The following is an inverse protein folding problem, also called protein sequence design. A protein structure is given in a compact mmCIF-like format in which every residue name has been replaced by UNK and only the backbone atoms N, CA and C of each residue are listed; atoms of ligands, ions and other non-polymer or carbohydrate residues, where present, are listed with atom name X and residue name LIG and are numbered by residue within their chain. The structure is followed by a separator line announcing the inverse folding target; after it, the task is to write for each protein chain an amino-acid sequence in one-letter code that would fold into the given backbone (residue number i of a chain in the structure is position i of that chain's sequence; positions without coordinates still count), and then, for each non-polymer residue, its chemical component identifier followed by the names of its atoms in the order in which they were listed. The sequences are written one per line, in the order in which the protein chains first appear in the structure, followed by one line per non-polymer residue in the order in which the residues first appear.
data_IF_368811609977
#
_entry.id   IF_368811609977
#
_cell.length_a   1.000
_cell.length_b   1.000
_cell.length_c   1.000
_cell.angle_alpha   90.00
_cell.angle_beta   90.00
_cell.angle_gamma   90.00
#
_symmetry.space_group_name_H-M   'P 1'
#
loop_
_entity.id
_entity.type
_entity.pdbx_description
1 polymer ?
#
# COMPACT_ATOMS: atom_id res chain seq x y z
N UNK A 1 -14.98 -4.94 -12.68
CA UNK A 1 -15.21 -5.69 -10.99
C UNK A 1 -13.55 -6.12 -10.86
N UNK A 2 -12.81 -5.48 -9.71
CA UNK A 2 -11.31 -5.78 -9.38
C UNK A 2 -11.48 -7.06 -8.49
N UNK A 3 -12.84 -7.24 -7.84
CA UNK A 3 -13.22 -8.68 -6.55
C UNK A 3 -13.40 -9.41 -7.95
N UNK A 4 -13.84 -9.56 -9.02
CA UNK A 4 -13.82 -10.36 -9.91
C UNK A 4 -13.00 -11.22 -10.72
N UNK A 5 -12.13 -9.77 -10.87
CA UNK A 5 -10.77 -10.60 -11.77
C UNK A 5 -9.74 -11.08 -10.26
N UNK A 6 -9.83 -10.46 -9.14
CA UNK A 6 -9.45 -11.76 -8.15
C UNK A 6 -9.51 -13.10 -7.96
N UNK A 7 -10.93 -13.06 -7.75
CA UNK A 7 -11.44 -14.76 -7.85
C UNK A 7 -11.00 -15.18 -9.04
N UNK A 8 -11.23 -14.95 -10.15
CA UNK A 8 -10.71 -15.43 -11.25
C UNK A 8 -9.08 -16.30 -11.26
N UNK A 9 -8.44 -14.87 -10.97
CA UNK A 9 -6.54 -15.59 -10.89
C UNK A 9 -6.80 -16.25 -9.92
N UNK A 10 -7.13 -15.95 -8.82
CA UNK A 10 -7.34 -17.17 -7.02
C UNK A 10 -7.43 -18.46 -7.81
N UNK A 11 -9.05 -18.65 -8.98
CA UNK A 11 -9.28 -20.28 -8.79
C UNK A 11 -8.30 -20.96 -9.95
N UNK A 12 -7.71 -20.04 -10.82
CA UNK A 12 -6.83 -20.35 -11.53
C UNK A 12 -5.55 -20.89 -11.18
N UNK A 13 -4.41 -19.92 -10.25
CA UNK A 13 -4.15 -20.06 -9.26
C UNK A 13 -4.17 -21.98 -8.29
N UNK A 14 -4.90 -21.22 -8.22
CA UNK A 14 -5.31 -23.08 -7.12
C UNK A 14 -5.34 -24.66 -8.21
N UNK A 15 -6.05 -24.03 -9.60
CA UNK A 15 -6.19 -24.99 -10.58
C UNK A 15 -4.78 -25.59 -10.53
N UNK A 16 -3.79 -24.85 -11.11
CA UNK A 16 -2.24 -24.52 -11.73
C UNK A 16 -1.67 -25.52 -10.30
N UNK A 17 -1.99 -25.45 -9.42
CA UNK A 17 -1.74 -25.99 -7.72
C UNK A 17 -1.82 -27.39 -7.88
N UNK A 18 -3.45 -28.12 -8.22
CA UNK A 18 -4.18 -29.14 -7.72
C UNK A 18 -3.03 -29.97 -9.06
N UNK A 19 -3.16 -29.70 -9.86
CA UNK A 19 -2.78 -30.35 -11.44
C UNK A 19 -0.93 -31.01 -11.39
N UNK A 20 -0.36 -29.69 -10.54
CA UNK A 20 0.78 -30.38 -9.97
C UNK A 20 1.62 -30.77 -9.01
N UNK A 21 -0.09 -30.99 -7.91
CA UNK A 21 0.12 -32.00 -6.81
C UNK A 21 -0.43 -33.15 -7.60
N UNK A 22 -0.67 -33.66 -7.69
CA UNK A 22 -1.37 -34.40 -8.78
C UNK A 22 -0.30 -35.51 -9.58
N UNK A 23 0.59 -34.65 -9.98
CA UNK A 23 1.49 -34.73 -11.36
C UNK A 23 2.97 -35.54 -9.92
N UNK A 24 3.02 -34.78 -9.03
CA UNK A 24 4.16 -34.99 -7.73
C UNK A 24 3.52 -36.12 -7.13
N UNK A 25 2.18 -36.08 -6.74
CA UNK A 25 2.07 -38.00 -5.75
C UNK A 25 2.28 -39.00 -6.87
N UNK A 26 1.67 -38.47 -8.39
CA UNK A 26 2.17 -39.62 -9.24
C UNK A 26 3.55 -40.03 -9.05
N UNK A 27 4.38 -39.11 -9.37
CA UNK A 27 5.93 -39.59 -9.29
C UNK A 27 5.89 -39.97 -7.81
N UNK A 28 6.00 -39.64 -6.53
CA UNK A 28 6.70 -40.06 -5.67
C UNK A 28 6.18 -41.52 -5.71
N UNK A 29 4.74 -41.80 -5.73
CA UNK A 29 4.32 -43.47 -5.67
C UNK A 29 4.80 -44.40 -6.67
N UNK A 30 4.80 -43.55 -7.46
CA UNK A 30 5.76 -44.71 -9.15
C UNK A 30 7.03 -44.81 -8.17
N UNK A 31 7.82 -44.06 -7.60
CA UNK A 31 8.96 -43.91 -7.32
C UNK A 31 9.23 -44.68 -5.99
N UNK A 32 8.11 -44.58 -4.84
CA UNK A 32 7.83 -45.66 -3.93
C UNK A 32 8.02 -46.95 -4.13
N UNK A 33 6.90 -47.30 -5.06
CA UNK A 33 6.89 -48.38 -5.32
C UNK A 33 8.02 -49.25 -6.07
N UNK A 34 8.52 -48.29 -7.21
CA UNK A 34 9.62 -49.13 -7.87
C UNK A 34 10.84 -49.12 -6.72
N UNK A 35 11.15 -48.35 -5.89
CA UNK A 35 12.23 -48.99 -4.66
C UNK A 35 11.83 -50.31 -3.96
N UNK A 36 10.53 -50.33 -3.45
CA UNK A 36 10.38 -51.15 -2.43
C UNK A 36 9.85 -52.52 -3.19
N UNK A 37 9.97 -52.59 -4.59
CA UNK A 37 9.56 -53.68 -5.67
C UNK A 37 8.04 -54.47 -5.55
N UNK A 38 7.20 -53.46 -5.39
CA UNK A 38 5.51 -53.59 -4.59
C UNK A 38 4.77 -53.42 -6.40
N UNK A 39 4.82 -54.33 -6.47
CA UNK A 39 3.77 -54.93 -8.07
C UNK A 39 2.58 -53.96 -8.09
N UNK A 40 1.90 -53.39 -6.84
CA UNK A 40 0.48 -53.23 -6.56
C UNK A 40 0.92 -51.44 -6.48
N UNK A 41 0.13 -50.70 -6.33
CA UNK A 41 -0.09 -49.22 -5.91
C UNK A 41 -0.68 -49.32 -4.60
N UNK A 42 0.34 -49.86 -3.85
CA UNK A 42 0.21 -49.41 -2.43
C UNK A 42 0.34 -48.00 -1.54
N UNK A 43 -0.80 -47.38 -1.07
CA UNK A 43 -1.02 -46.53 -0.65
C UNK A 43 0.20 -46.22 0.29
N UNK A 44 0.73 -44.85 0.30
CA UNK A 44 1.96 -44.18 0.84
C UNK A 44 1.88 -44.25 1.93
N UNK A 45 3.06 -44.43 2.65
CA UNK A 45 3.43 -44.39 4.36
C UNK A 45 2.53 -43.10 5.45
N UNK A 46 1.84 -43.32 6.26
CA UNK A 46 0.98 -41.82 6.85
C UNK A 46 1.99 -40.75 7.05
N UNK A 47 3.40 -40.21 7.17
CA UNK A 47 3.92 -39.22 7.34
C UNK A 47 4.68 -38.91 5.89
N UNK A 48 4.74 -39.51 5.22
CA UNK A 48 4.88 -39.34 3.52
C UNK A 48 3.54 -38.39 2.93
N UNK A 49 2.62 -39.14 3.17
CA UNK A 49 1.29 -38.72 3.02
C UNK A 49 0.84 -37.56 3.33
N UNK A 50 1.39 -37.10 4.82
CA UNK A 50 1.15 -35.90 5.57
C UNK A 50 2.42 -34.79 4.71
N UNK A 51 3.25 -34.99 4.71
CA UNK A 51 4.45 -34.14 4.12
C UNK A 51 3.89 -33.67 2.80
N UNK A 52 3.48 -34.64 1.98
CA UNK A 52 2.89 -34.55 0.58
C UNK A 52 1.84 -33.46 0.40
N UNK A 53 0.66 -33.43 1.54
CA UNK A 53 -0.42 -32.84 1.24
C UNK A 53 0.11 -31.26 2.20
N UNK A 54 0.64 -31.08 3.01
CA UNK A 54 1.36 -30.01 3.41
C UNK A 54 2.57 -29.29 2.20
N UNK A 55 3.31 -29.97 1.23
CA UNK A 55 3.49 -29.17 0.34
C UNK A 55 2.40 -28.46 -0.90
N UNK A 56 1.31 -29.64 -0.90
CA UNK A 56 0.39 -29.23 -2.45
C UNK A 56 -0.27 -28.00 -1.84
N UNK A 57 -0.53 -28.18 0.16
CA UNK A 57 -1.27 -26.72 0.45
C UNK A 57 0.01 -25.18 0.67
N UNK A 58 0.79 -26.02 0.82
CA UNK A 58 1.91 -24.34 0.52
C UNK A 58 2.24 -23.89 -0.92
N UNK A 59 1.72 -24.93 -1.67
CA UNK A 59 2.07 -24.86 -3.29
C UNK A 59 0.61 -24.11 -3.80
N UNK A 60 -0.23 -24.72 -3.29
CA UNK A 60 -1.81 -23.78 -3.89
C UNK A 60 -1.61 -22.36 -2.98
N UNK A 61 -1.20 -22.00 -2.00
CA UNK A 61 -1.08 -20.78 -1.17
C UNK A 61 0.07 -19.79 -2.11
N UNK A 62 0.96 -20.25 -2.17
CA UNK A 62 2.10 -19.63 -3.27
C UNK A 62 1.14 -18.77 -4.86
N UNK A 63 1.13 -20.25 -5.28
CA UNK A 63 0.84 -20.00 -6.79
C UNK A 63 -0.52 -19.40 -7.01
N UNK A 64 -1.76 -19.12 -5.84
CA UNK A 64 -2.83 -18.34 -5.84
C UNK A 64 -2.29 -16.88 -5.48
N UNK A 65 -1.74 -16.78 -4.60
CA UNK A 65 -0.65 -14.91 -4.31
C UNK A 65 -0.14 -14.82 -5.68
N UNK A 66 0.85 -15.74 -6.13
CA UNK A 66 1.21 -15.35 -7.45
C UNK A 66 0.20 -15.00 -8.60
N UNK A 67 -0.71 -15.67 -8.70
CA UNK A 67 -1.58 -15.46 -9.71
C UNK A 67 -2.35 -14.01 -9.22
N UNK A 68 -3.12 -14.12 -8.46
CA UNK A 68 -3.36 -12.51 -7.64
C UNK A 68 -2.49 -11.56 -7.61
N UNK A 69 -1.36 -12.01 -7.70
CA UNK A 69 -0.26 -10.33 -7.57
C UNK A 69 0.10 -9.72 -8.83
N UNK A 70 -0.22 -9.50 -9.85
CA UNK A 70 -0.70 -8.95 -11.03
C UNK A 70 -1.89 -7.86 -10.98
N UNK A 71 -2.66 -8.78 -10.73
CA UNK A 71 -4.00 -7.43 -10.63
C UNK A 71 -4.11 -6.61 -9.83
N UNK A 72 -3.75 -7.08 -8.34
CA UNK A 72 -3.31 -6.05 -7.21
C UNK A 72 -2.21 -5.01 -7.47
N UNK A 73 -1.46 -5.46 -8.06
CA UNK A 73 0.07 -4.43 -8.46
C UNK A 73 -1.02 -3.58 -9.61
N UNK A 74 -1.61 -4.04 -10.70
CA UNK A 74 -2.53 -2.81 -11.62
C UNK A 74 -3.24 -2.38 -11.11
N UNK A 75 -3.72 -2.55 -10.14
CA UNK A 75 -4.69 -1.88 -9.19
C UNK A 75 -4.30 -0.49 -8.59
N UNK A 76 -3.06 -0.44 -7.89
CA UNK A 76 -2.12 0.19 -6.98
C UNK A 76 -2.61 -0.23 -5.67
N UNK A 77 -3.17 -1.61 -5.98
CA UNK A 77 -2.82 -2.56 -4.24
C UNK A 77 -1.70 -2.64 -3.80
N UNK A 78 -1.63 -2.64 -2.60
CA UNK A 78 -0.25 -3.11 -1.83
C UNK A 78 -0.87 -4.48 -1.48
N UNK A 79 0.62 -5.26 -1.60
CA UNK A 79 0.95 -6.69 -1.88
C UNK A 79 1.57 -7.27 -0.82
N UNK A 80 0.81 -8.07 -0.18
CA UNK A 80 1.51 -8.68 1.46
C UNK A 80 2.49 -10.10 1.06
N UNK A 81 3.35 -9.71 1.11
CA UNK A 81 4.41 -10.96 1.65
C UNK A 81 3.95 -11.54 2.77
N UNK A 82 3.46 -11.61 3.63
CA UNK A 82 2.69 -12.80 4.48
C UNK A 82 1.59 -13.22 4.14
N UNK A 83 0.94 -12.94 2.77
CA UNK A 83 -0.22 -13.42 2.36
C UNK A 83 -0.09 -14.96 2.13
N UNK A 84 1.17 -15.58 2.14
CA UNK A 84 1.32 -16.73 2.25
C UNK A 84 1.52 -17.48 3.01
N UNK A 85 2.00 -17.47 4.49
CA UNK A 85 1.75 -17.75 5.59
C UNK A 85 0.30 -17.50 6.05
N UNK A 86 -0.06 -16.44 5.98
CA UNK A 86 -1.72 -16.18 6.53
C UNK A 86 -2.61 -17.20 5.82
N UNK A 87 -2.74 -17.26 4.09
CA UNK A 87 -3.44 -17.88 3.55
C UNK A 87 -3.22 -19.75 4.09
N UNK A 88 -2.04 -19.47 4.80
CA UNK A 88 -1.49 -21.41 4.67
C UNK A 88 -2.13 -21.89 6.40
N UNK A 89 -2.52 -20.56 6.84
CA UNK A 89 -2.47 -20.55 8.52
C UNK A 89 -4.46 -20.47 8.32
N UNK A 90 -4.82 -19.56 7.70
CA UNK A 90 -6.54 -19.28 8.15
C UNK A 90 -7.22 -19.46 7.11
N UNK A 91 -6.62 -20.70 6.11
CA UNK A 91 -7.26 -21.59 5.25
C UNK A 91 -7.51 -22.76 5.49
N UNK A 92 -7.16 -22.93 6.27
CA UNK A 92 -7.21 -24.59 6.98
C UNK A 92 -8.22 -24.24 8.25
N UNK A 93 -8.38 -23.23 9.25
CA UNK A 93 -9.52 -22.82 10.19
C UNK A 93 -10.56 -22.69 9.56
N UNK A 94 -11.07 -22.36 7.95
CA UNK A 94 -11.97 -21.72 7.15
C UNK A 94 -12.76 -23.53 7.41
N UNK A 95 -12.66 -24.08 6.90
CA UNK A 95 -12.95 -25.52 6.84
C UNK A 95 -13.99 -25.77 8.11
N UNK A 96 -13.39 -26.39 9.23
CA UNK A 96 -14.00 -26.20 10.67
C UNK A 96 -15.00 -24.56 10.93
N UNK A 97 -14.54 -23.75 10.84
CA UNK A 97 -15.50 -22.90 10.91
C UNK A 97 -16.70 -22.60 10.23
N UNK A 98 -16.73 -22.99 8.76
CA UNK A 98 -17.75 -23.38 8.19
C UNK A 98 -18.93 -24.22 8.34
N UNK A 99 -18.18 -25.62 8.95
CA UNK A 99 -18.35 -26.77 9.27
C UNK A 99 -19.31 -26.28 10.45
N UNK A 100 -19.10 -25.66 11.40
CA UNK A 100 -19.37 -25.24 12.34
C UNK A 100 -20.19 -24.11 12.89
N UNK A 101 -20.37 -22.97 11.67
CA UNK A 101 -21.45 -22.06 11.63
C UNK A 101 -22.62 -22.56 10.83
N UNK A 102 -22.52 -23.68 9.98
CA UNK A 102 -23.57 -24.48 9.14
C UNK A 102 -24.21 -25.06 10.55
N UNK A 103 -23.53 -26.04 11.47
CA UNK A 103 -23.96 -26.50 13.02
C UNK A 103 -25.05 -25.64 13.65
N UNK A 104 -23.87 -24.29 13.88
CA UNK A 104 -24.98 -23.31 14.66
C UNK A 104 -26.54 -22.85 14.17
N UNK A 105 -25.95 -22.23 12.77
CA UNK A 105 -27.29 -21.88 11.98
C UNK A 105 -28.70 -23.48 12.17
N UNK A 106 -28.46 -24.28 11.83
CA UNK A 106 -29.11 -25.32 11.89
C UNK A 106 -29.54 -25.84 13.24
N UNK A 107 -28.81 -25.61 14.43
CA UNK A 107 -29.57 -26.05 15.64
C UNK A 107 -30.23 -24.87 16.26
N UNK A 108 -30.32 -23.13 15.63
CA UNK A 108 -30.55 -22.34 15.98
C UNK A 108 -32.05 -22.53 15.76
N UNK A 109 -32.75 -23.55 14.75
CA UNK A 109 -33.95 -23.45 14.35
C UNK A 109 -34.84 -24.88 15.41
N UNK A 110 -34.01 -25.14 16.01
CA UNK A 110 -34.62 -25.92 16.81
C UNK A 110 -34.48 -26.00 18.66
N UNK A 111 -35.57 -25.47 19.29
CA UNK A 111 -35.17 -24.94 20.77
C UNK A 111 -34.92 -25.79 22.00
N UNK A 112 -35.18 -27.11 21.04
CA UNK A 112 -34.49 -28.32 22.05
C UNK A 112 -33.38 -28.58 22.64
N UNK A 113 -32.53 -28.19 21.08
CA UNK A 113 -31.00 -28.11 20.84
C UNK A 113 -30.08 -27.01 21.77
N UNK A 114 -30.61 -25.94 21.92
CA UNK A 114 -30.07 -24.88 22.57
C UNK A 114 -28.54 -25.29 23.40
N UNK A 115 -28.55 -26.31 24.56
CA UNK A 115 -27.16 -26.51 25.00
C UNK A 115 -26.31 -26.76 23.82
N UNK A 116 -26.77 -27.85 22.32
CA UNK A 116 -25.71 -27.94 21.70
C UNK A 116 -25.34 -26.62 20.99
N UNK A 117 -26.10 -25.95 20.03
CA UNK A 117 -26.11 -24.26 20.06
C UNK A 117 -25.68 -23.91 20.39
N UNK A 118 -25.29 -23.34 21.89
CA UNK A 118 -24.53 -22.76 22.78
C UNK A 118 -22.77 -23.76 22.54
N UNK A 119 -22.88 -24.98 22.36
CA UNK A 119 -21.25 -25.57 22.07
C UNK A 119 -20.91 -25.01 21.31
N UNK A 120 -21.76 -25.42 20.11
CA UNK A 120 -21.65 -25.11 18.62
C UNK A 120 -20.98 -23.37 18.41
N UNK A 121 -21.81 -22.57 18.86
CA UNK A 121 -21.35 -21.30 18.54
C UNK A 121 -20.05 -20.66 19.33
N UNK A 122 -19.65 -21.09 20.83
CA UNK A 122 -18.41 -20.89 21.84
C UNK A 122 -17.35 -21.68 20.72
N UNK A 123 -16.93 -22.82 20.38
CA UNK A 123 -16.45 -23.60 19.18
C UNK A 123 -15.79 -22.73 18.31
N UNK A 124 -16.96 -21.94 17.63
CA UNK A 124 -16.76 -21.54 16.39
C UNK A 124 -16.36 -19.54 16.74
N UNK A 125 -16.49 -19.40 17.82
CA UNK A 125 -16.25 -18.18 18.59
C UNK A 125 -14.38 -18.17 18.75
N UNK A 126 -13.90 -19.37 19.35
CA UNK A 126 -13.02 -19.94 19.69
C UNK A 126 -12.00 -19.92 18.11
N UNK A 127 -12.27 -20.43 17.15
CA UNK A 127 -11.93 -20.55 15.72
C UNK A 127 -11.89 -19.12 15.53
N UNK A 128 -12.48 -18.40 15.41
CA UNK A 128 -13.28 -17.03 14.75
C UNK A 128 -11.92 -16.27 15.24
N UNK A 129 -12.04 -16.40 16.72
CA UNK A 129 -10.87 -15.84 17.41
C UNK A 129 -9.62 -16.30 17.41
N UNK A 130 -8.91 -17.80 17.12
CA UNK A 130 -7.88 -17.99 16.83
C UNK A 130 -7.51 -17.43 15.43
N UNK A 131 -8.52 -17.13 14.17
CA UNK A 131 -8.06 -16.87 12.37
C UNK A 131 -7.62 -15.35 13.01
N UNK A 132 -8.43 -14.97 13.33
CA UNK A 132 -8.34 -13.45 13.49
C UNK A 132 -7.04 -12.66 14.48
N UNK A 133 -6.65 -13.86 15.11
CA UNK A 133 -4.94 -13.58 15.82
C UNK A 133 -4.27 -13.94 15.20
N UNK A 134 -4.25 -14.90 14.35
CA UNK A 134 -3.41 -15.38 13.40
C UNK A 134 -3.31 -14.54 12.20
N UNK A 135 -4.03 -13.56 12.01
CA UNK A 135 -4.39 -12.72 10.77
C UNK A 135 -3.54 -11.52 11.47
N UNK A 136 -3.97 -11.38 12.33
CA UNK A 136 -3.50 -10.00 13.11
C UNK A 136 -1.33 -10.37 13.42
N UNK A 137 -1.19 -11.29 13.95
CA UNK A 137 0.41 -12.12 13.63
C UNK A 137 0.92 -11.58 12.48
N UNK A 138 -0.12 -12.36 11.34
CA UNK A 138 0.74 -12.51 9.98
C UNK A 138 0.83 -10.89 9.47
N UNK A 139 -0.03 -9.71 10.17
CA UNK A 139 0.07 -8.15 9.46
C UNK A 139 0.78 -7.79 10.00
N UNK A 140 1.62 -8.46 11.52
CA UNK A 140 2.42 -7.11 12.10
C UNK A 140 3.93 -7.84 11.62
N UNK A 141 4.26 -9.19 10.74
CA UNK A 141 5.59 -9.06 10.41
C UNK A 141 5.90 -7.76 9.77
N UNK A 142 7.20 -7.65 9.38
CA UNK A 142 8.09 -6.65 8.59
C UNK A 142 7.85 -7.01 6.90
N UNK A 143 7.45 -7.96 6.64
CA UNK A 143 7.01 -8.68 4.99
C UNK A 143 5.79 -8.33 4.85
N UNK A 144 4.44 -7.96 5.56
CA UNK A 144 3.15 -7.83 5.56
C UNK A 144 2.73 -6.67 4.21
N UNK A 145 3.76 -5.64 4.67
CA UNK A 145 3.32 -4.68 3.50
C UNK A 145 4.55 -3.97 2.70
N UNK A 146 4.35 -5.12 1.59
CA UNK A 146 5.19 -4.87 0.56
C UNK A 146 4.51 -3.78 -0.51
N UNK A 147 4.56 -2.11 -0.35
CA UNK A 147 3.92 -1.26 -1.37
C UNK A 147 4.78 -1.65 -2.25
N UNK A 148 4.64 -1.58 -3.81
CA UNK A 148 5.38 -1.35 -5.07
C UNK A 148 4.24 -0.57 -5.81
N UNK A 149 5.00 0.96 -6.00
CA UNK A 149 4.44 1.92 -6.96
C UNK A 149 4.07 1.11 -7.88
N UNK A 150 3.02 1.87 -8.81
CA UNK A 150 2.53 0.89 -9.94
C UNK A 150 3.36 1.12 -10.84
N UNK A 151 4.00 2.28 -10.88
CA UNK A 151 5.33 2.07 -12.16
C UNK A 151 5.98 1.14 -12.01
N UNK A 152 6.40 0.58 -11.19
CA UNK A 152 7.57 -0.77 -11.12
C UNK A 152 6.43 -2.33 -11.33
N UNK A 153 5.34 -2.08 -11.59
CA UNK A 153 4.37 -3.18 -11.90
C UNK A 153 4.64 -3.77 -13.09
N UNK A 154 5.00 -2.52 -13.94
CA UNK A 154 5.30 -3.32 -15.56
C UNK A 154 6.04 -4.00 -15.40
N UNK A 155 7.34 -3.51 -14.99
CA UNK A 155 8.78 -4.10 -14.78
C UNK A 155 8.90 -5.83 -14.37
N UNK A 156 7.73 -5.80 -13.00
CA UNK A 156 7.42 -6.82 -12.49
C UNK A 156 6.72 -7.83 -13.34
N UNK A 157 5.80 -7.66 -14.17
CA UNK A 157 5.34 -8.21 -15.38
C UNK A 157 5.88 -8.78 -16.45
N UNK A 158 6.38 -7.85 -16.67
CA UNK A 158 7.59 -7.84 -17.89
C UNK A 158 8.28 -9.26 -17.05
N UNK A 159 8.99 -9.05 -15.93
CA UNK A 159 9.67 -10.59 -15.35
C UNK A 159 9.22 -11.69 -15.17
N UNK A 160 7.68 -11.24 -14.84
CA UNK A 160 6.90 -12.86 -14.49
C UNK A 160 6.74 -13.55 -16.37
N UNK A 161 6.21 -12.16 -17.14
CA UNK A 161 5.77 -12.85 -18.47
C UNK A 161 7.13 -13.61 -19.19
N UNK A 162 8.39 -13.08 -18.65
CA UNK A 162 9.76 -13.77 -19.48
C UNK A 162 9.39 -15.06 -18.93
N UNK A 163 9.68 -15.18 -17.21
CA UNK A 163 9.38 -16.74 -16.54
C UNK A 163 8.65 -17.21 -17.10
N UNK A 164 7.53 -16.91 -16.90
CA UNK A 164 6.67 -17.53 -18.07
C UNK A 164 6.55 -18.34 -18.92
N UNK A 165 7.10 -17.79 -19.91
CA UNK A 165 7.49 -17.80 -21.05
C UNK A 165 8.84 -18.91 -21.33
N UNK A 166 9.57 -18.79 -20.84
CA UNK A 166 10.93 -19.48 -20.37
C UNK A 166 10.23 -21.00 -19.94
N UNK A 167 9.82 -20.97 -18.74
CA UNK A 167 8.91 -22.18 -17.79
C UNK A 167 7.86 -23.09 -19.27
N UNK A 168 7.30 -22.35 -19.74
CA UNK A 168 6.55 -23.10 -20.86
C UNK A 168 7.34 -23.44 -22.22
N UNK A 169 8.59 -23.17 -22.64
CA UNK A 169 9.49 -23.75 -23.46
C UNK A 169 10.21 -25.15 -23.06
N UNK A 170 10.61 -24.99 -21.59
CA UNK A 170 11.41 -25.68 -20.29
C UNK A 170 10.87 -27.09 -20.14
N UNK A 171 9.41 -26.27 -19.62
CA UNK A 171 8.25 -27.41 -18.68
C UNK A 171 8.71 -27.60 -17.40
N UNK A 172 9.97 -27.29 -16.78
CA UNK A 172 10.89 -27.39 -15.38
C UNK A 172 10.37 -26.88 -14.35
N UNK A 173 8.94 -26.74 -13.78
CA UNK A 173 7.97 -25.73 -12.84
C UNK A 173 9.01 -25.97 -11.67
N UNK A 174 9.06 -27.12 -11.60
CA UNK A 174 10.58 -26.77 -9.97
C UNK A 174 11.24 -26.30 -10.09
N UNK A 175 11.80 -25.70 -11.11
CA UNK A 175 12.72 -24.91 -10.99
C UNK A 175 12.42 -23.22 -10.71
N UNK A 176 11.28 -23.35 -12.07
CA UNK A 176 10.52 -21.68 -11.94
C UNK A 176 10.01 -21.20 -10.70
N UNK A 177 9.41 -21.87 -9.99
CA UNK A 177 8.80 -21.38 -8.61
C UNK A 177 9.60 -20.85 -7.81
N UNK A 178 10.95 -21.17 -7.07
CA UNK A 178 11.74 -20.60 -6.32
C UNK A 178 12.93 -19.54 -7.50
N UNK A 179 13.05 -19.55 -8.64
CA UNK A 179 13.78 -19.00 -9.37
C UNK A 179 13.27 -17.53 -9.32
N UNK A 180 11.34 -17.75 -9.74
CA UNK A 180 10.38 -16.48 -9.97
C UNK A 180 10.12 -15.75 -9.09
N UNK A 181 10.40 -16.92 -7.48
CA UNK A 181 10.23 -15.95 -5.74
C UNK A 181 11.01 -15.65 -5.79
N UNK A 182 12.45 -15.76 -6.01
CA UNK A 182 13.89 -14.89 -5.84
C UNK A 182 13.87 -13.97 -6.35
N UNK A 183 13.59 -14.07 -7.93
CA UNK A 183 13.64 -12.85 -9.02
C UNK A 183 12.25 -11.75 -8.50
N UNK A 184 11.27 -11.86 -7.90
CA UNK A 184 10.37 -11.17 -7.26
C UNK A 184 10.77 -10.41 -6.23
N UNK A 185 11.29 -11.25 -4.96
CA UNK A 185 12.18 -10.57 -4.24
C UNK A 185 12.89 -9.60 -4.40
N UNK A 186 13.82 -9.75 -5.20
CA UNK A 186 15.26 -8.82 -5.71
C UNK A 186 14.88 -8.11 -6.29
N UNK A 187 13.68 -7.94 -7.33
CA UNK A 187 12.85 -6.62 -7.63
C UNK A 187 12.09 -5.64 -6.77
N UNK A 188 11.77 -6.40 -6.37
CA UNK A 188 11.27 -5.40 -5.00
C UNK A 188 12.51 -5.19 -3.90
N UNK A 189 13.24 -5.59 -3.52
CA UNK A 189 14.79 -4.87 -3.00
C UNK A 189 15.35 -3.90 -3.28
N UNK A 190 15.22 -4.51 -4.85
CA UNK A 190 16.31 -3.43 -6.22
C UNK A 190 15.34 -2.28 -5.64
N UNK A 191 13.98 -2.44 -6.44
CA UNK A 191 12.83 -1.30 -6.50
C UNK A 191 12.91 -0.42 -4.85
N UNK A 192 13.17 -1.10 -3.97
CA UNK A 192 13.45 -0.58 -2.67
C UNK A 192 14.16 -0.01 -2.66
N UNK A 193 15.59 0.16 -2.42
CA UNK A 193 16.85 0.75 -3.05
C UNK A 193 17.29 2.14 -3.65
N UNK A 194 16.70 1.74 -5.28
CA UNK A 194 16.29 2.56 -5.97
C UNK A 194 15.32 3.93 -5.76
N UNK A 195 14.49 3.53 -4.92
CA UNK A 195 13.73 4.79 -3.96
C UNK A 195 13.74 5.47 -3.03
N UNK A 196 14.90 4.64 -2.33
CA UNK A 196 15.46 5.46 -0.50
C UNK A 196 15.32 6.74 -0.73
N UNK A 197 16.33 7.59 -1.81
CA UNK A 197 16.41 8.66 -2.01
C UNK A 197 15.18 9.93 -2.82
N UNK A 198 14.14 9.14 -2.69
CA UNK A 198 13.19 10.08 -3.99
C UNK A 198 12.16 10.18 -2.99
N UNK A 199 11.65 11.66 -3.10
CA UNK A 199 10.72 12.46 -1.62
C UNK A 199 9.83 12.32 -3.18
N UNK A 200 8.32 12.21 -2.88
CA UNK A 200 7.09 12.23 -3.91
C UNK A 200 6.77 13.35 -3.03
N UNK A 201 5.82 14.70 -3.18
CA UNK A 201 4.90 15.45 -3.18
C UNK A 201 4.29 15.62 -3.76
N UNK A 202 2.72 15.46 -3.31
CA UNK A 202 1.71 15.43 -4.10
C UNK A 202 0.09 15.95 -3.33
N UNK A 203 -0.26 17.11 -3.95
CA UNK A 203 -1.41 17.74 -3.36
C UNK A 203 -2.84 16.69 -3.56
N UNK A 204 -3.38 16.23 -2.69
CA UNK A 204 -4.19 15.30 -2.27
C UNK A 204 -5.76 15.37 -1.78
N UNK A 205 -6.76 15.65 -2.55
CA UNK A 205 -8.00 15.81 -1.94
C UNK A 205 -9.02 17.16 -2.32
N UNK A 206 -9.57 17.86 -1.62
CA UNK A 206 -10.24 18.79 -2.90
C UNK A 206 -9.67 19.59 -3.17
N UNK A 207 -10.50 20.22 -4.06
CA UNK A 207 -9.81 21.27 -4.94
C UNK A 207 -9.88 22.39 -4.20
N UNK A 208 -8.76 23.00 -4.64
CA UNK A 208 -8.03 24.49 -4.01
C UNK A 208 -8.34 24.38 -2.78
N UNK A 209 -8.11 23.15 -1.84
CA UNK A 209 -8.13 23.01 -0.36
C UNK A 209 -7.41 21.58 0.12
N UNK A 210 -6.62 21.03 -1.32
CA UNK A 210 -5.93 19.33 -0.83
C UNK A 210 -4.71 19.72 0.09
N UNK A 211 -4.50 18.60 1.07
CA UNK A 211 -3.71 18.20 1.79
C UNK A 211 -1.91 18.17 0.86
N UNK A 212 -0.91 18.37 1.51
CA UNK A 212 0.64 18.31 1.08
C UNK A 212 0.69 16.99 1.71
N UNK A 213 1.03 16.07 1.10
CA UNK A 213 1.61 14.92 1.16
C UNK A 213 3.38 14.33 0.81
N UNK A 214 4.03 14.13 1.87
CA UNK A 214 5.16 13.71 1.39
C UNK A 214 5.46 12.58 1.39
N UNK A 215 6.20 11.61 0.45
CA UNK A 215 6.32 10.63 0.50
C UNK A 215 7.61 9.84 0.56
N UNK A 216 8.65 9.32 0.98
CA UNK A 216 9.61 8.83 1.31
C UNK A 216 9.73 7.78 1.95
N UNK A 217 10.18 6.61 1.17
CA UNK A 217 10.32 5.44 1.95
C UNK A 217 9.20 4.43 2.06
N UNK A 218 8.53 4.01 2.61
CA UNK A 218 7.17 3.39 2.98
C UNK A 218 6.65 4.40 4.43
N UNK A 219 7.12 5.21 4.06
CA UNK A 219 6.75 6.57 5.81
C UNK A 219 6.07 8.17 4.52
N UNK A 220 5.29 8.55 4.73
CA UNK A 220 4.57 9.89 4.74
C UNK A 220 4.86 10.89 5.90
N UNK A 221 4.66 12.31 5.66
CA UNK A 221 4.57 13.54 6.09
C UNK A 221 3.22 14.12 5.32
N UNK A 222 2.17 14.32 6.53
CA UNK A 222 0.82 15.20 5.81
C UNK A 222 0.88 16.12 6.21
N UNK A 223 0.79 17.14 5.54
CA UNK A 223 0.31 18.74 6.26
C UNK A 223 -0.77 19.05 5.53
N UNK A 224 -1.52 18.33 6.60
CA UNK A 224 -3.38 19.01 6.83
C UNK A 224 -3.88 19.92 6.96
N UNK A 225 -4.54 20.25 5.57
CA UNK A 225 -5.45 21.81 5.50
C UNK A 225 -6.89 21.20 4.84
N UNK A 226 -7.62 21.75 5.13
CA UNK A 226 -9.21 21.59 4.63
C UNK A 226 -10.10 20.85 5.03
N UNK A 227 -11.31 20.18 4.77
CA UNK A 227 -11.99 19.56 5.31
C UNK A 227 -11.94 18.36 5.42
N UNK A 228 -12.72 17.52 6.78
CA UNK A 228 -12.28 15.84 7.42
C UNK A 228 -12.59 14.52 5.82
N UNK A 229 -13.46 14.94 4.97
CA UNK A 229 -13.60 14.57 3.76
C UNK A 229 -11.62 14.17 2.77
N UNK A 230 -10.59 15.23 3.09
CA UNK A 230 -9.44 14.78 2.62
C UNK A 230 -8.86 14.07 3.29
N UNK A 231 -9.19 13.26 4.53
CA UNK A 231 -8.67 12.12 5.20
C UNK A 231 -8.38 10.78 4.42
N UNK A 232 -10.22 10.77 3.54
CA UNK A 232 -9.91 9.01 2.97
C UNK A 232 -9.28 9.45 1.73
N UNK A 233 -9.13 10.61 0.66
CA UNK A 233 -8.13 10.86 -0.33
C UNK A 233 -6.87 10.54 0.28
N UNK A 234 -6.24 11.19 1.23
CA UNK A 234 -5.06 10.88 1.70
C UNK A 234 -4.94 9.25 1.83
N UNK A 235 -5.49 8.86 2.92
CA UNK A 235 -5.41 7.07 2.81
C UNK A 235 -5.05 6.76 2.21
N UNK A 236 -6.27 7.13 0.97
CA UNK A 236 -6.03 6.14 -0.82
C UNK A 236 -4.86 6.47 -1.30
N UNK A 237 -4.28 7.75 -1.35
CA UNK A 237 -2.86 8.09 -2.12
C UNK A 237 -1.99 7.59 -1.36
N UNK A 238 -1.73 7.19 -0.02
CA UNK A 238 -0.74 6.62 0.74
C UNK A 238 -0.47 5.36 0.53
N UNK A 239 -2.10 4.49 0.44
CA UNK A 239 -2.28 3.16 0.12
C UNK A 239 -1.44 2.89 -0.73
N UNK A 240 -2.21 3.58 -2.36
CA UNK A 240 -1.25 3.55 -3.99
C UNK A 240 -0.24 3.58 -4.20
N UNK A 241 0.87 4.58 -3.30
CA UNK A 241 2.13 4.76 -2.78
C UNK A 241 2.60 3.91 -2.53
N UNK A 242 2.18 3.44 -1.84
CA UNK A 242 3.06 2.33 -0.61
C UNK A 242 3.65 2.82 0.59
N UNK A 243 3.09 3.92 1.26
CA UNK A 243 3.30 4.85 2.27
C UNK A 243 2.20 4.43 3.12
N UNK A 244 1.76 3.16 3.76
CA UNK A 244 1.41 2.88 4.96
C UNK A 244 1.03 3.31 6.27
N UNK A 245 2.67 3.84 6.23
CA UNK A 245 3.26 4.63 7.78
C UNK A 245 2.95 6.22 7.85
N UNK A 246 2.04 6.32 8.18
CA UNK A 246 1.73 8.08 8.72
C UNK A 246 2.76 8.76 9.77
N UNK A 247 4.21 8.66 9.56
CA UNK A 247 5.10 9.47 10.19
C UNK A 247 4.87 10.80 11.36
N UNK A 248 4.17 11.23 10.53
CA UNK A 248 3.92 13.09 11.24
C UNK A 248 2.58 13.75 10.50
N UNK A 249 1.20 13.88 10.68
CA UNK A 249 0.62 15.24 10.67
C UNK A 249 0.91 15.74 11.13
N UNK A 250 0.92 17.11 10.22
CA UNK A 250 0.95 18.54 10.86
C UNK A 250 -0.18 19.20 10.28
N UNK A 251 -1.43 19.57 11.51
CA UNK A 251 -2.82 20.47 11.32
C UNK A 251 -2.26 21.75 11.19
N UNK A 252 -2.12 21.92 9.75
CA UNK A 252 -2.20 23.90 9.36
C UNK A 252 -3.60 24.33 9.47
N UNK A 253 -5.02 23.52 9.89
CA UNK A 253 -6.45 24.35 10.35
C UNK A 253 -6.01 25.60 11.27
N UNK A 254 -6.54 26.46 11.01
CA UNK A 254 -6.84 27.41 12.00
C UNK A 254 -7.53 26.59 12.78
N UNK A 255 -8.75 26.72 12.77
CA UNK A 255 -9.66 25.84 13.65
C UNK A 255 -9.76 24.17 13.61
N UNK A 256 -8.94 23.59 14.35
CA UNK A 256 -8.84 22.00 14.75
C UNK A 256 -10.03 21.59 14.45
N UNK A 257 -10.57 20.81 13.87
CA UNK A 257 -11.89 19.32 13.99
C UNK A 257 -11.02 18.11 14.24
N UNK A 258 -11.86 17.07 14.07
CA UNK A 258 -11.51 15.93 14.44
C UNK A 258 -10.55 15.35 13.15
N UNK A 259 -9.41 14.63 13.94
CA UNK A 259 -8.38 14.71 12.76
C UNK A 259 -8.72 13.24 12.45
N UNK A 260 -9.41 13.15 11.05
CA UNK A 260 -9.35 11.48 10.27
C UNK A 260 -7.92 10.51 9.80
N UNK A 261 -7.13 10.94 10.37
CA UNK A 261 -5.32 10.27 10.04
C UNK A 261 -5.17 9.94 11.60
N UNK A 262 -4.82 8.81 11.79
CA UNK A 262 -4.02 8.72 12.72
C UNK A 262 -2.55 8.49 12.18
N UNK A 263 -1.61 9.01 13.10
CA UNK A 263 0.30 9.15 12.58
C UNK A 263 0.30 8.79 14.20
N UNK A 264 1.95 8.33 13.59
CA UNK A 264 2.86 8.17 14.88
C UNK A 264 2.93 9.55 15.40
N UNK A 265 2.97 10.73 15.21
CA UNK A 265 3.02 12.33 15.64
C UNK A 265 1.93 12.69 15.17
N UNK A 266 0.84 13.30 15.88
CA UNK A 266 0.01 14.38 15.51
C UNK A 266 0.63 15.49 16.08
N UNK A 267 0.82 16.95 15.23
CA UNK A 267 0.95 18.09 15.50
C UNK A 267 0.25 19.63 15.24
N UNK A 268 -0.72 19.99 16.39
CA UNK A 268 -1.84 20.71 15.92
C UNK A 268 -1.02 21.95 16.08
N UNK A 269 -1.07 22.78 15.16
CA UNK A 269 -0.51 24.43 15.32
C UNK A 269 -0.64 24.99 16.53
N UNK A 270 -2.05 24.51 17.43
CA UNK A 270 -2.15 25.54 19.19
C UNK A 270 -0.99 24.81 19.54
N UNK A 271 -0.50 23.36 19.33
CA UNK A 271 -0.13 22.98 20.55
C UNK A 271 1.68 23.50 20.31
N UNK A 272 2.21 24.02 19.50
CA UNK A 272 3.35 24.56 19.00
C UNK A 272 3.24 25.88 19.27
N UNK A 273 4.66 26.25 19.53
CA UNK A 273 5.15 28.19 20.16
C UNK A 273 5.13 28.69 18.85
N UNK A 274 4.36 29.72 19.04
CA UNK A 274 4.40 30.97 18.52
C UNK A 274 5.11 31.18 17.70
N UNK A 275 5.77 31.64 15.98
CA UNK A 275 7.01 31.61 15.63
C UNK A 275 7.63 30.75 14.47
N UNK A 276 8.73 30.17 14.15
CA UNK A 276 9.67 29.32 13.59
C UNK A 276 9.82 28.21 14.78
N UNK A 277 9.07 27.25 14.07
CA UNK A 277 9.69 25.67 14.61
C UNK A 277 9.74 24.94 13.43
N UNK A 278 11.02 24.29 13.54
CA UNK A 278 12.06 23.28 13.09
C UNK A 278 11.80 21.95 13.92
N UNK A 279 11.29 20.86 12.16
CA UNK A 279 10.96 19.60 12.64
C UNK A 279 11.53 18.65 11.65
N UNK A 280 12.16 17.74 12.46
CA UNK A 280 13.12 16.90 11.27
C UNK A 280 11.85 15.20 11.54
N UNK A 281 11.48 15.11 10.23
CA UNK A 281 10.40 14.07 10.45
C UNK A 281 10.62 13.01 9.76
N UNK A 282 11.46 12.75 8.45
CA UNK A 282 11.31 11.93 7.59
C UNK A 282 13.72 11.96 7.80
N UNK A 283 14.06 10.30 7.04
CA UNK A 283 15.46 10.83 6.69
C UNK A 283 15.98 12.24 6.22
N UNK A 284 15.07 11.92 5.09
CA UNK A 284 15.96 14.06 4.00
C UNK A 284 14.87 14.91 4.43
N UNK A 285 13.82 14.90 5.20
CA UNK A 285 13.05 15.63 4.99
C UNK A 285 12.86 16.68 6.32
N UNK A 286 12.87 18.00 6.45
CA UNK A 286 12.92 18.71 7.74
C UNK A 286 11.99 19.48 7.12
N UNK A 287 11.27 20.26 8.46
CA UNK A 287 9.70 21.34 7.89
C UNK A 287 10.31 22.16 8.87
N UNK A 288 9.81 23.11 8.38
CA UNK A 288 10.08 24.50 9.18
C UNK A 288 8.63 24.95 9.16
N UNK A 289 7.77 25.28 10.15
CA UNK A 289 6.63 25.89 10.19
C UNK A 289 6.76 27.18 11.08
N UNK A 290 6.58 28.00 10.39
CA UNK A 290 5.93 29.54 10.67
C UNK A 290 4.30 29.87 11.25
N UNK A 291 3.77 29.97 11.80
CA UNK A 291 2.39 30.10 12.20
C UNK A 291 2.36 31.36 13.10
N UNK A 292 1.00 31.62 13.08
CA UNK A 292 0.51 32.96 14.03
C UNK A 292 -1.17 32.50 13.95
N UNK A 293 -1.75 33.35 14.84
CA UNK A 293 -2.96 33.00 14.90
C UNK A 293 -3.81 32.75 14.09
N UNK A 294 -3.83 33.38 12.74
CA UNK A 294 -4.40 33.51 11.53
C UNK A 294 -4.14 32.66 10.23
N UNK A 295 -2.70 32.27 10.39
CA UNK A 295 -2.45 31.77 9.63
C UNK A 295 -1.18 30.48 9.80
N UNK A 296 -0.86 29.80 8.57
CA UNK A 296 0.26 28.82 9.16
C UNK A 296 0.88 28.69 7.76
N UNK A 297 2.46 28.84 7.45
CA UNK A 297 3.72 28.43 6.28
C UNK A 297 4.53 26.93 6.95
N UNK A 298 4.27 26.06 6.08
CA UNK A 298 4.54 25.06 6.24
C UNK A 298 6.20 24.80 5.24
N UNK A 299 7.25 24.96 5.31
CA UNK A 299 8.43 24.78 4.18
C UNK A 299 8.79 23.77 4.64
N UNK A 300 8.47 22.99 3.31
CA UNK A 300 9.60 21.20 3.64
C UNK A 300 11.08 21.64 2.86
N UNK A 301 12.22 21.33 3.85
CA UNK A 301 13.48 20.69 2.84
C UNK A 301 13.59 19.59 2.36
N UNK A 302 13.82 19.58 1.01
CA UNK A 302 14.40 18.30 0.83
C UNK A 302 15.93 18.50 0.18
N UNK A 303 16.50 18.09 1.60
CA UNK A 303 18.23 17.93 0.66
C UNK A 303 18.79 19.27 0.42
N UNK A 304 18.09 20.38 0.66
CA UNK A 304 18.33 21.59 -0.15
C UNK A 304 17.36 22.26 -1.19
N UNK A 305 16.60 21.22 -1.39
CA UNK A 305 15.04 21.98 -2.28
C UNK A 305 14.26 22.20 -1.26
N UNK A 306 13.40 23.45 -1.73
CA UNK A 306 12.05 24.03 -0.81
C UNK A 306 11.22 23.30 -1.44
N UNK A 307 10.11 23.04 -0.68
CA UNK A 307 8.26 22.99 -1.43
C UNK A 307 7.74 24.11 0.28
N UNK A 308 6.60 24.83 -0.33
CA UNK A 308 5.90 25.14 0.56
C UNK A 308 4.26 25.34 0.41
N UNK A 309 3.76 24.96 1.61
CA UNK A 309 2.23 24.87 1.61
C UNK A 309 1.97 25.93 3.00
N UNK A 310 0.65 26.37 2.47
CA UNK A 310 0.12 27.91 3.31
C UNK A 310 -1.19 27.65 3.84
N UNK A 311 -1.98 27.91 5.51
CA UNK A 311 -2.87 27.89 5.57
C UNK A 311 -3.49 29.17 5.79
N UNK A 312 -4.54 29.69 5.65
CA UNK A 312 -5.31 30.76 6.41
C UNK A 312 -4.84 31.97 5.46
N UNK A 313 -4.64 33.21 5.84
CA UNK A 313 -4.29 34.48 5.12
C UNK A 313 -2.80 35.08 5.68
N UNK A 314 -2.20 34.11 5.01
CA UNK A 314 -0.42 34.35 5.32
C UNK A 314 -0.19 36.07 5.17
N UNK A 315 0.59 37.03 5.77
CA UNK A 315 0.95 37.92 5.69
C UNK A 315 2.39 37.88 6.71
N UNK A 316 3.50 37.96 5.41
CA UNK A 316 4.81 37.72 6.42
C UNK A 316 5.49 39.52 5.50
N UNK A 317 6.62 39.71 6.62
CA UNK A 317 7.25 40.74 6.80
C UNK A 317 7.96 40.68 6.03
N UNK A 318 9.21 39.82 5.15
CA UNK A 318 9.55 39.30 4.03
C UNK A 318 9.58 38.19 2.92
N UNK A 319 9.87 38.39 2.29
CA UNK A 319 9.58 37.22 1.18
C UNK A 319 9.90 36.07 1.33
N UNK A 320 9.54 35.22 1.16
CA UNK A 320 10.19 33.69 1.18
C UNK A 320 10.48 33.07 -0.24
N UNK A 321 11.76 32.86 -0.42
CA UNK A 321 11.71 31.80 -1.75
C UNK A 321 11.45 30.39 -1.64
N UNK A 322 11.13 29.83 -2.40
CA UNK A 322 10.68 28.44 -2.54
C UNK A 322 11.04 27.99 -4.01
N UNK A 323 11.34 26.92 -4.10
CA UNK A 323 11.05 26.02 -5.28
C UNK A 323 9.95 25.70 -6.11
N UNK A 324 9.01 25.16 -5.20
CA UNK A 324 7.81 24.73 -5.66
C UNK A 324 7.22 25.22 -4.05
N UNK A 325 5.76 25.72 -4.34
CA UNK A 325 4.87 26.48 -3.64
C UNK A 325 3.50 25.67 -3.79
N UNK A 326 2.86 24.74 -2.73
CA UNK A 326 1.49 23.90 -2.81
C UNK A 326 0.41 24.85 -3.07
N UNK A 327 0.20 25.55 -3.56
CA UNK A 327 -0.86 26.69 -3.78
C UNK A 327 -2.45 25.62 -3.07
N UNK A 328 -2.97 26.46 -2.39
CA UNK A 328 -4.59 26.38 -2.14
C UNK A 328 -5.55 26.91 -2.99
N UNK A 329 -6.19 27.57 -2.02
CA UNK A 329 -7.27 28.68 -2.31
C UNK A 329 -6.67 30.28 -2.28
N UNK A 330 -5.27 30.43 -2.20
CA UNK A 330 -4.77 31.64 -1.90
C UNK A 330 -3.28 31.16 -2.50
N UNK A 331 -2.44 32.05 -2.72
CA UNK A 331 -1.12 32.14 -3.48
C UNK A 331 -0.88 33.37 -2.39
N UNK A 332 -0.57 33.64 -2.18
CA UNK A 332 0.58 34.72 -1.22
C UNK A 332 2.03 35.41 -1.76
N UNK A 333 1.60 37.19 -1.59
CA UNK A 333 2.36 37.47 -3.28
C UNK A 333 3.77 37.68 -1.83
N UNK A 334 3.63 37.38 -0.87
CA UNK A 334 5.15 37.27 -0.30
C UNK A 334 6.23 36.17 -0.36
N UNK A 335 5.55 35.00 -0.91
CA UNK A 335 6.33 33.23 -1.41
C UNK A 335 6.63 33.40 -3.25
N UNK A 336 7.99 33.49 -2.96
CA UNK A 336 8.45 33.73 -4.45
C UNK A 336 8.71 32.51 -5.19
N UNK A 337 7.96 31.72 -5.60
CA UNK A 337 8.17 30.13 -5.72
C UNK A 337 8.50 30.12 -7.59
N UNK A 338 9.56 29.05 -7.80
CA UNK A 338 9.99 28.90 -9.03
C UNK A 338 9.09 28.21 -10.27
N UNK A 339 8.00 27.88 -9.36
CA UNK A 339 7.16 26.76 -9.48
C UNK A 339 5.87 26.63 -8.77
N UNK A 340 4.51 26.35 -9.14
CA UNK A 340 3.74 26.50 -8.43
C UNK A 340 2.49 25.25 -8.85
N UNK A 341 2.47 24.05 -8.01
CA UNK A 341 1.66 23.25 -7.91
C UNK A 341 0.09 23.26 -7.82
N UNK A 342 -0.76 23.15 -8.30
CA UNK A 342 -2.28 23.02 -7.80
C UNK A 342 -3.32 22.27 -8.32
N UNK A 343 -4.44 21.63 -7.64
CA UNK A 343 -5.45 20.86 -7.84
C UNK A 343 -6.90 21.75 -8.36
N UNK A 344 -6.91 22.73 -8.45
CA UNK A 344 -7.79 23.50 -9.12
C UNK A 344 -7.59 23.64 -10.78
N UNK A 345 -8.59 23.52 -11.40
CA UNK A 345 -8.26 24.31 -12.76
C UNK A 345 -8.32 25.72 -12.92
N UNK A 346 -9.24 26.15 -12.33
CA UNK A 346 -9.63 27.84 -12.36
C UNK A 346 -9.10 28.14 -11.31
N UNK A 347 -7.82 28.44 -10.78
CA UNK A 347 -7.82 29.15 -9.38
C UNK A 347 -7.88 30.81 -9.50
N UNK A 348 -8.90 31.22 -8.51
CA UNK A 348 -8.79 32.49 -9.16
C UNK A 348 -7.60 34.00 -8.65
N UNK A 349 -6.81 33.34 -8.21
CA UNK A 349 -5.44 34.10 -8.13
C UNK A 349 -4.48 33.70 -9.02
N UNK A 350 -4.42 32.83 -10.39
CA UNK A 350 -4.09 32.47 -11.23
C UNK A 350 -2.99 34.03 -11.63
N UNK A 351 -4.05 35.10 -12.12
CA UNK A 351 -3.55 35.88 -12.84
C UNK A 351 -2.74 36.99 -12.02
N UNK A 352 -2.27 36.37 -10.49
CA UNK A 352 -1.47 37.06 -9.58
C UNK A 352 0.07 36.07 -10.24
N UNK A 353 0.20 35.30 -10.76
CA UNK A 353 0.78 34.26 -10.58
C UNK A 353 2.07 34.60 -11.73
N UNK A 354 1.80 35.53 -12.24
CA UNK A 354 3.20 36.31 -12.86
C UNK A 354 3.41 35.26 -14.27
N UNK A 355 4.55 35.79 -14.43
CA UNK A 355 5.16 33.86 -15.65
C UNK A 355 5.45 32.97 -14.69
N UNK A 356 5.55 32.57 -13.05
CA UNK A 356 6.22 31.37 -12.66
C UNK A 356 4.84 30.78 -13.43
N UNK A 357 5.61 29.32 -13.67
CA UNK A 357 4.67 27.96 -14.31
C UNK A 357 4.07 27.05 -13.41
N UNK A 358 2.76 27.19 -14.03
CA UNK A 358 1.41 26.43 -12.78
C UNK A 358 1.24 25.59 -13.45
N UNK A 359 1.77 24.48 -12.33
CA UNK A 359 1.44 22.76 -12.90
C UNK A 359 -0.10 22.36 -12.15
N UNK A 360 -0.97 21.61 -12.54
CA UNK A 360 -1.74 21.49 -12.47
C UNK A 360 -2.50 19.95 -12.65
N UNK A 361 -2.88 19.51 -11.90
CA UNK A 361 -4.14 18.06 -12.17
C UNK A 361 -5.57 18.05 -11.16
N UNK A 362 -6.00 17.24 -12.05
CA UNK A 362 -7.41 17.71 -11.02
C UNK A 362 -7.23 16.37 -9.95
N UNK A 363 -6.54 15.11 -10.15
CA UNK A 363 -6.79 14.22 -8.94
C UNK A 363 -5.38 14.54 -8.12
N UNK A 364 -4.97 14.26 -8.35
CA UNK A 364 -2.65 14.40 -7.37
C UNK A 364 -1.89 14.94 -8.03
N UNK A 365 -1.76 16.14 -8.10
CA UNK A 365 -0.61 16.67 -9.27
C UNK A 365 0.41 16.44 -8.00
N UNK A 366 1.10 15.97 -8.72
CA UNK A 366 2.49 15.40 -7.66
C UNK A 366 4.14 15.93 -8.58
N UNK A 367 4.57 15.98 -7.55
CA UNK A 367 6.49 16.04 -8.06
C UNK A 367 7.39 15.44 -7.59
N UNK A 368 8.11 15.26 -8.57
CA UNK A 368 9.09 13.56 -7.23
C UNK A 368 10.41 14.63 -7.65
N UNK A 369 10.58 14.74 -6.54
CA UNK A 369 12.41 15.04 -5.91
C UNK A 369 13.02 14.18 -5.55
N UNK A 370 14.34 14.25 -6.32
CA UNK A 370 15.20 13.50 -6.13
C UNK A 370 16.81 14.45 -5.57
N UNK A 371 17.34 14.28 -4.21
CA UNK A 371 17.99 15.25 -3.79
C UNK A 371 19.52 14.98 -4.44
N UNK A 372 19.61 16.50 -4.70
CA UNK A 372 21.17 16.90 -5.91
C UNK A 372 20.78 16.60 -7.27
N UNK A 373 19.66 16.50 -7.66
CA UNK A 373 18.76 16.34 -9.01
C UNK A 373 17.69 17.28 -9.55
N UNK A 374 17.34 16.85 -10.74
CA UNK A 374 16.45 18.18 -11.01
C UNK A 374 14.86 17.41 -10.68
N UNK A 375 14.06 18.16 -10.58
CA UNK A 375 13.09 17.96 -9.94
C UNK A 375 11.75 17.49 -11.36
N UNK A 376 11.32 16.14 -11.17
CA UNK A 376 10.18 15.66 -11.96
C UNK A 376 8.86 15.69 -11.96
N UNK A 377 7.92 16.43 -12.38
CA UNK A 377 6.58 16.62 -12.48
C UNK A 377 5.73 15.75 -12.76
N UNK A 378 4.89 15.07 -12.16
CA UNK A 378 4.31 13.27 -12.57
C UNK A 378 2.92 13.90 -13.04
N UNK A 379 2.29 13.23 -14.31
CA UNK A 379 0.89 13.63 -14.35
C UNK A 379 -0.04 15.41 -13.83
N UNK A 380 0.79 16.02 -14.53
CA UNK A 380 0.32 17.36 -14.52
C UNK A 380 0.48 18.32 -16.01
N UNK A 381 0.12 18.58 -15.99
CA UNK A 381 -0.54 20.33 -17.42
C UNK A 381 -0.25 21.14 -16.92
N UNK A 382 0.55 22.07 -17.97
CA UNK A 382 1.00 23.30 -17.52
C UNK A 382 -0.42 24.62 -17.67
N UNK A 383 -0.82 24.73 -16.94
CA UNK A 383 -1.84 26.12 -17.19
C UNK A 383 -1.33 27.48 -17.42
N UNK A 384 -1.63 27.48 -18.89
CA UNK A 384 -1.48 28.89 -19.04
C UNK A 384 -1.92 30.01 -18.73
N UNK A 385 -1.51 30.95 -18.06
CA UNK A 385 -2.17 32.17 -17.61
C UNK A 385 -2.76 33.16 -18.84
N UNK A 386 -3.89 33.36 -18.99
CA UNK A 386 -4.88 33.53 -20.53
C UNK A 386 -4.53 35.26 -20.08
#
# INVERSE_FOLDING_TARGET
DIGFQLSVCWVLGVLAASALAKRQTQFVQVRYAARHNQRRQTALPLPLAIVLRAVDAVQAAVLATLATLPVLLLHGMAASGAAVPANLLVVWLLGPALRLGILALVLSFVPVLDPLFHGASLLLGIVLRLMTTLAAWCAALPVAHIALPVRYTLWVLAVFAVLAALFWRTRQLRRFVPVGFVCAVAAVMLGGTMQRDVVRLAMVGTAGNGCVVAVQNNRAVVLYRGSAANGRAVQQYLTQNGAPELAAVIDLRTEPGEMPLQAAQLLTIADLPQGLTHLQLLDTVEVDLLHTNAAALAVLDVGGWHAAASAGKLILADPVAVDLYCAGCSCPEAIQAKAILCNQQTPKWLSKAGDTPVYYDAETPTAVVRPGKSVVYEEVQPLAVQ
#
